data_IF_431375219431
#
_entry.id   IF_431375219431
#
_cell.length_a   1.000
_cell.length_b   1.000
_cell.length_c   1.000
_cell.angle_alpha   90.00
_cell.angle_beta   90.00
_cell.angle_gamma   90.00
#
_symmetry.space_group_name_H-M   'P 1'
#
loop_
_entity.id
_entity.type
_entity.pdbx_description
1 polymer ?
#
# COMPACT_ATOMS: atom_id res chain seq x y z
N UNK A 1 -54.36 -10.17 -4.88
CA UNK A 1 -52.78 -10.47 -5.08
C UNK A 1 -51.68 -9.47 -5.16
N UNK A 2 -51.52 -8.61 -4.49
CA UNK A 2 -50.30 -7.39 -4.88
C UNK A 2 -49.13 -7.53 -5.29
N UNK A 3 -48.68 -7.38 -6.68
CA UNK A 3 -47.52 -7.60 -7.47
C UNK A 3 -46.60 -6.28 -6.80
N UNK A 4 -45.67 -6.08 -6.36
CA UNK A 4 -44.91 -4.88 -6.29
C UNK A 4 -44.18 -5.12 -7.14
N UNK A 5 -43.64 -3.96 -8.42
CA UNK A 5 -43.20 -3.05 -8.86
C UNK A 5 -42.21 -2.28 -8.79
N UNK A 6 -41.86 -2.25 -7.20
CA UNK A 6 -41.20 -0.90 -7.37
C UNK A 6 -39.44 -1.40 -6.60
N UNK A 7 -39.42 -2.29 -6.65
CA UNK A 7 -38.15 -2.83 -5.82
C UNK A 7 -36.89 -3.33 -6.66
N UNK A 8 -36.93 -3.49 -8.07
CA UNK A 8 -35.89 -3.43 -9.01
C UNK A 8 -35.32 -2.14 -9.86
N UNK A 9 -36.09 -1.53 -9.67
CA UNK A 9 -35.81 -0.05 -10.26
C UNK A 9 -34.70 0.40 -9.20
N UNK A 10 -35.28 1.01 -7.73
CA UNK A 10 -34.26 1.41 -7.45
C UNK A 10 -32.69 0.77 -7.30
N UNK A 11 -33.05 -0.73 -6.85
CA UNK A 11 -31.89 -1.49 -6.78
C UNK A 11 -31.00 -1.17 -7.89
N UNK A 12 -31.49 -1.36 -9.55
CA UNK A 12 -30.64 -1.45 -10.36
C UNK A 12 -29.54 -0.01 -10.42
N UNK A 13 -30.79 1.26 -10.06
CA UNK A 13 -29.90 2.33 -10.30
C UNK A 13 -29.05 2.56 -9.11
N UNK A 14 -28.94 2.05 -8.09
CA UNK A 14 -28.29 1.74 -7.22
C UNK A 14 -26.54 0.96 -7.49
N UNK A 15 -26.85 -0.05 -8.18
CA UNK A 15 -25.90 -0.81 -8.49
C UNK A 15 -25.13 -0.15 -9.96
N UNK A 16 -25.84 0.93 -10.60
CA UNK A 16 -25.37 1.65 -11.48
C UNK A 16 -24.17 2.67 -11.30
N UNK A 17 -24.95 3.41 -9.45
CA UNK A 17 -24.36 4.51 -8.96
C UNK A 17 -22.82 3.54 -8.19
N UNK A 18 -23.36 2.46 -8.00
CA UNK A 18 -21.25 1.75 -7.46
C UNK A 18 -21.08 1.46 -8.36
N UNK A 19 -21.23 0.71 -9.66
CA UNK A 19 -20.34 0.91 -10.72
C UNK A 19 -19.66 2.15 -11.01
N UNK A 20 -20.16 2.90 -11.06
CA UNK A 20 -19.67 4.60 -11.61
C UNK A 20 -18.94 4.74 -10.48
N UNK A 21 -18.80 4.66 -9.55
CA UNK A 21 -17.94 5.76 -8.51
C UNK A 21 -16.88 4.40 -8.24
N UNK A 22 -16.87 3.11 -8.70
CA UNK A 22 -15.92 1.73 -8.16
C UNK A 22 -15.30 2.45 -9.75
N UNK A 23 -15.74 2.30 -10.61
CA UNK A 23 -14.20 2.69 -12.02
C UNK A 23 -13.69 3.89 -12.35
N UNK A 24 -14.47 4.82 -11.17
CA UNK A 24 -13.76 6.21 -11.11
C UNK A 24 -12.52 5.92 -10.15
N UNK A 25 -12.66 4.93 -9.10
CA UNK A 25 -11.49 4.45 -8.30
C UNK A 25 -10.47 3.50 -9.14
N UNK A 26 -11.01 2.86 -10.09
CA UNK A 26 -10.67 1.89 -11.13
C UNK A 26 -9.60 2.96 -11.89
N UNK A 27 -10.12 3.41 -12.89
CA UNK A 27 -9.53 4.53 -13.13
C UNK A 27 -8.39 5.54 -12.79
N UNK A 28 -8.47 6.19 -11.62
CA UNK A 28 -7.83 6.82 -10.74
C UNK A 28 -6.55 5.99 -10.44
N UNK A 29 -6.48 4.96 -9.47
CA UNK A 29 -5.41 4.15 -9.54
C UNK A 29 -4.55 3.95 -10.81
N UNK A 30 -4.95 3.55 -11.81
CA UNK A 30 -4.45 3.07 -13.25
C UNK A 30 -3.98 4.12 -13.47
N UNK A 31 -4.47 5.42 -13.57
CA UNK A 31 -3.99 6.75 -14.42
C UNK A 31 -2.98 7.17 -13.44
N UNK A 32 -2.70 6.91 -11.95
CA UNK A 32 -1.62 7.39 -11.05
C UNK A 32 -0.27 6.62 -11.16
N UNK A 33 -0.82 5.16 -11.74
CA UNK A 33 0.24 4.26 -11.86
C UNK A 33 0.84 4.33 -13.48
N UNK A 34 -0.04 4.70 -14.31
CA UNK A 34 0.51 5.13 -15.49
C UNK A 34 1.29 6.69 -15.32
N UNK A 35 1.14 7.35 -14.46
CA UNK A 35 1.34 8.59 -14.52
C UNK A 35 2.77 9.16 -13.90
N UNK A 36 3.26 7.88 -13.48
CA UNK A 36 4.35 7.76 -13.01
C UNK A 36 6.15 7.47 -14.21
N UNK A 37 5.38 7.03 -15.46
CA UNK A 37 5.91 6.71 -16.59
C UNK A 37 5.63 7.62 -17.48
N UNK A 38 4.74 8.64 -17.84
CA UNK A 38 3.87 8.97 -18.77
C UNK A 38 3.71 10.27 -18.02
N UNK A 39 3.72 11.40 -19.71
CA UNK A 39 3.20 12.73 -18.85
C UNK A 39 2.16 12.50 -18.54
N UNK A 40 1.63 13.78 -17.35
CA UNK A 40 -0.09 13.37 -16.51
C UNK A 40 -0.71 13.60 -17.67
N UNK A 41 -0.83 14.39 -19.01
CA UNK A 41 -1.65 14.47 -19.88
C UNK A 41 -2.26 13.17 -20.55
N UNK A 42 -1.03 12.44 -20.57
CA UNK A 42 -0.73 11.00 -21.60
C UNK A 42 -1.24 9.77 -21.06
N UNK A 43 -0.88 9.97 -19.30
CA UNK A 43 -1.49 8.87 -18.44
C UNK A 43 -2.91 9.18 -18.18
N UNK A 44 -3.70 10.47 -18.47
CA UNK A 44 -4.81 10.76 -18.44
C UNK A 44 -5.39 10.30 -19.33
N UNK A 45 -4.73 10.54 -20.82
CA UNK A 45 -5.71 9.84 -21.92
C UNK A 45 -5.58 8.42 -22.04
N UNK A 46 -4.71 8.28 -21.86
CA UNK A 46 -4.19 6.67 -21.75
C UNK A 46 -5.24 5.37 -20.77
N UNK A 47 -5.43 6.04 -19.72
CA UNK A 47 -5.86 5.56 -18.45
C UNK A 47 -7.69 5.69 -18.76
N UNK A 48 -7.92 6.62 -19.53
CA UNK A 48 -9.81 7.05 -20.03
C UNK A 48 -9.63 5.59 -21.42
N UNK A 49 -8.87 5.52 -22.12
CA UNK A 49 -9.19 4.62 -22.94
C UNK A 49 -8.87 3.60 -22.35
N UNK A 50 -8.11 3.22 -21.69
CA UNK A 50 -8.25 1.44 -21.01
C UNK A 50 -9.26 1.20 -20.37
N UNK A 51 -9.97 2.37 -19.50
CA UNK A 51 -11.32 2.09 -18.80
C UNK A 51 -12.36 2.09 -19.82
N UNK A 52 -12.97 3.32 -20.83
CA UNK A 52 -13.46 3.17 -21.54
C UNK A 52 -13.60 1.59 -22.03
N UNK A 53 -13.16 0.91 -22.75
CA UNK A 53 -12.29 -0.21 -23.22
C UNK A 53 -12.97 -1.47 -22.63
N UNK A 54 -12.61 -1.45 -21.29
CA UNK A 54 -13.32 -1.93 -19.91
C UNK A 54 -14.32 -2.10 -20.24
N UNK A 55 -14.90 -1.33 -19.67
CA UNK A 55 -16.43 -1.16 -19.40
C UNK A 55 -17.73 -1.13 -20.85
N UNK A 56 -17.12 -0.91 -22.25
CA UNK A 56 -17.39 -1.29 -23.44
C UNK A 56 -17.43 -2.90 -24.06
N UNK A 57 -16.14 -3.08 -23.93
CA UNK A 57 -16.40 -4.61 -24.29
C UNK A 57 -16.86 -5.59 -23.50
N UNK A 58 -16.50 -5.37 -21.74
CA UNK A 58 -17.77 -6.21 -20.92
C UNK A 58 -19.27 -6.04 -20.89
N UNK A 59 -18.87 -4.91 -21.52
CA UNK A 59 -21.49 -4.36 -21.92
C UNK A 59 -21.07 -5.34 -23.03
N UNK A 60 -20.45 -5.50 -24.26
CA UNK A 60 -20.45 -6.28 -25.59
C UNK A 60 -20.26 -7.53 -25.51
N UNK A 61 -19.87 -8.04 -24.18
CA UNK A 61 -19.82 -9.73 -23.88
C UNK A 61 -20.90 -9.83 -23.36
N UNK A 62 -22.06 -9.33 -22.92
CA UNK A 62 -23.07 -9.34 -21.98
C UNK A 62 -24.16 -9.01 -23.26
N UNK A 63 -24.32 -9.20 -24.62
CA UNK A 63 -24.68 -8.50 -25.15
C UNK A 63 -24.60 -9.73 -26.66
N UNK A 64 -23.38 -10.45 -26.88
CA UNK A 64 -22.79 -10.72 -28.15
C UNK A 64 -22.48 -12.01 -27.84
N UNK A 65 -23.68 -13.38 -28.26
CA UNK A 65 -23.82 -14.54 -28.06
C UNK A 65 -22.42 -15.53 -29.12
N UNK A 66 -22.48 -14.57 -30.61
CA UNK A 66 -21.20 -14.76 -31.53
C UNK A 66 -20.03 -13.82 -30.85
N UNK A 67 -18.63 -14.38 -30.73
CA UNK A 67 -17.49 -14.00 -31.15
C UNK A 67 -16.93 -13.99 -30.08
N UNK A 68 -17.43 -14.16 -28.62
CA UNK A 68 -17.83 -14.11 -27.23
C UNK A 68 -16.30 -14.54 -26.77
N UNK A 69 -15.82 -15.68 -26.96
CA UNK A 69 -14.51 -15.98 -26.79
C UNK A 69 -13.55 -14.70 -27.22
N UNK A 70 -13.56 -13.74 -28.32
CA UNK A 70 -12.63 -12.86 -28.79
C UNK A 70 -12.42 -11.69 -28.03
N UNK A 71 -14.12 -11.19 -27.79
CA UNK A 71 -14.19 -10.51 -26.09
C UNK A 71 -13.75 -10.87 -25.59
N UNK A 72 -14.02 -12.28 -24.75
CA UNK A 72 -13.16 -12.23 -23.38
C UNK A 72 -11.54 -11.68 -23.51
N UNK A 73 -10.92 -12.95 -24.25
CA UNK A 73 -9.55 -12.09 -24.49
C UNK A 73 -8.72 -10.67 -25.00
N UNK A 74 -9.94 -10.18 -25.72
CA UNK A 74 -9.78 -8.73 -25.93
C UNK A 74 -9.49 -7.60 -23.84
N UNK A 75 -10.68 -8.03 -23.22
CA UNK A 75 -11.37 -8.01 -22.27
C UNK A 75 -9.83 -8.48 -21.10
N UNK A 76 -9.51 -9.66 -21.09
CA UNK A 76 -8.34 -10.05 -20.23
C UNK A 76 -7.23 -9.35 -20.33
N UNK A 77 -7.03 -9.13 -22.09
CA UNK A 77 -5.31 -8.66 -21.87
C UNK A 77 -5.71 -6.69 -21.65
N UNK A 78 -6.76 -6.40 -21.67
CA UNK A 78 -6.93 -4.90 -21.33
C UNK A 78 -7.07 -5.23 -19.74
N UNK A 79 -7.71 -5.98 -19.20
CA UNK A 79 -7.90 -5.86 -17.34
C UNK A 79 -6.05 -6.16 -16.68
N UNK A 80 -5.43 -7.21 -17.74
CA UNK A 80 -3.99 -7.17 -17.23
C UNK A 80 -3.25 -6.17 -17.21
N UNK A 81 -3.36 -4.82 -18.11
CA UNK A 81 -2.65 -3.63 -18.30
C UNK A 81 -3.46 -2.33 -17.09
N UNK A 82 -4.35 -2.72 -16.66
CA UNK A 82 -5.24 -2.35 -16.44
C UNK A 82 -4.71 -2.39 -14.31
N UNK A 83 -4.71 -3.78 -14.05
CA UNK A 83 -4.34 -4.48 -13.68
C UNK A 83 -2.69 -3.92 -13.19
N UNK A 84 -1.87 -4.07 -13.75
CA UNK A 84 -1.16 -3.89 -13.92
C UNK A 84 -0.35 -2.43 -13.17
N UNK A 85 -1.16 -1.51 -13.78
CA UNK A 85 -0.64 0.05 -13.31
C UNK A 85 -1.69 0.48 -11.99
N UNK A 86 -2.45 -0.33 -11.89
CA UNK A 86 -3.07 -0.01 -10.73
C UNK A 86 -2.13 -0.96 -9.07
N UNK A 87 -1.76 -2.02 -9.51
CA UNK A 87 -0.99 -2.58 -8.85
C UNK A 87 0.07 -1.95 -8.06
N UNK A 88 1.04 -0.92 -9.38
CA UNK A 88 2.32 -0.48 -9.03
C UNK A 88 2.04 1.15 -8.43
N UNK A 89 0.68 1.50 -8.67
CA UNK A 89 -0.11 2.60 -8.20
C UNK A 89 0.08 2.03 -6.11
N UNK A 90 -0.42 1.37 -6.27
CA UNK A 90 -1.20 0.81 -4.93
C UNK A 90 0.14 0.54 -4.38
N UNK A 91 0.99 -0.16 -5.09
CA UNK A 91 2.28 -0.93 -4.05
C UNK A 91 3.58 0.68 -3.93
N UNK A 92 3.11 1.60 -4.79
CA UNK A 92 4.29 2.96 -4.34
C UNK A 92 3.10 3.65 -3.18
N UNK A 93 1.93 3.63 -3.16
CA UNK A 93 1.37 4.28 -2.18
C UNK A 93 1.86 3.63 -0.81
N UNK A 94 1.52 2.27 -0.64
CA UNK A 94 1.92 2.07 0.50
C UNK A 94 3.25 1.71 1.15
N UNK A 95 4.04 1.84 -0.40
CA UNK A 95 5.72 1.84 0.51
C UNK A 95 6.17 2.91 0.61
N UNK A 96 5.95 4.00 -0.35
CA UNK A 96 5.66 5.60 0.70
C UNK A 96 5.48 5.54 1.76
N UNK A 97 4.30 5.31 2.46
CA UNK A 97 4.05 5.48 3.32
C UNK A 97 4.55 4.88 4.65
N UNK A 98 5.14 3.18 4.54
CA UNK A 98 5.39 2.68 5.23
C UNK A 98 7.15 2.53 5.42
N UNK A 99 7.79 2.57 4.34
CA UNK A 99 9.19 2.70 3.90
C UNK A 99 9.62 3.60 5.21
N UNK A 100 9.41 4.90 5.38
CA UNK A 100 9.64 6.22 6.26
C UNK A 100 9.53 5.57 7.66
N UNK A 101 8.94 4.92 8.28
CA UNK A 101 8.07 4.38 9.35
C UNK A 101 9.70 3.41 9.68
N UNK A 102 9.55 2.47 8.75
CA UNK A 102 10.93 0.83 8.60
C UNK A 102 11.97 1.77 8.79
N UNK A 103 12.40 2.60 7.77
CA UNK A 103 14.12 3.43 7.76
C UNK A 103 13.94 4.19 9.56
N UNK A 104 12.98 5.12 9.88
CA UNK A 104 13.51 5.08 11.21
C UNK A 104 13.10 4.75 12.36
N UNK A 105 12.46 3.43 12.60
CA UNK A 105 12.67 2.36 13.19
C UNK A 105 13.96 1.94 13.10
N UNK A 106 14.74 1.45 12.13
CA UNK A 106 15.95 0.71 12.06
C UNK A 106 16.64 1.66 12.75
N UNK A 107 16.81 3.24 12.08
CA UNK A 107 17.56 4.34 12.66
C UNK A 107 17.87 4.08 14.01
N UNK A 108 16.38 4.25 14.26
CA UNK A 108 16.07 3.96 16.19
C UNK A 108 16.79 3.30 17.01
N UNK A 109 17.17 2.02 16.33
CA UNK A 109 17.59 0.69 16.98
C UNK A 109 19.40 0.50 16.84
N UNK A 110 19.53 1.18 15.72
CA UNK A 110 20.99 1.37 15.10
C UNK A 110 21.39 2.40 16.18
N UNK A 111 20.52 3.85 16.44
CA UNK A 111 20.88 4.59 17.51
C UNK A 111 21.29 4.50 18.85
N UNK A 112 20.56 3.56 19.66
CA UNK A 112 20.03 2.80 20.92
C UNK A 112 21.20 1.95 20.85
N UNK A 113 21.74 1.55 19.69
CA UNK A 113 22.50 0.45 20.00
C UNK A 113 24.18 1.22 20.38
N UNK A 114 24.32 2.17 19.10
CA UNK A 114 25.36 2.80 18.87
C UNK A 114 25.55 3.63 20.46
N UNK A 115 24.28 4.13 21.05
CA UNK A 115 24.57 5.10 22.37
C UNK A 115 24.58 4.46 23.78
N UNK A 116 23.77 3.10 23.47
CA UNK A 116 24.55 2.07 24.62
C UNK A 116 25.65 1.54 24.55
N UNK A 117 26.19 1.68 23.68
CA UNK A 117 27.63 0.93 23.18
C UNK A 117 28.90 2.18 24.05
N UNK A 118 28.01 3.32 23.50
CA UNK A 118 29.25 4.55 23.81
C UNK A 118 29.05 4.90 25.21
N UNK A 119 27.83 5.10 25.98
CA UNK A 119 27.44 4.99 27.53
C UNK A 119 28.16 3.50 28.33
N UNK A 120 28.16 2.47 27.66
CA UNK A 120 29.17 1.70 28.24
C UNK A 120 30.37 2.25 28.82
N UNK A 121 31.02 2.08 27.13
CA UNK A 121 32.84 3.03 27.15
C UNK A 121 32.96 4.34 28.05
N UNK A 122 31.80 5.46 28.61
CA UNK A 122 32.18 6.73 29.24
C UNK A 122 32.30 6.08 30.44
N UNK A 123 31.24 5.36 31.17
CA UNK A 123 30.77 4.30 32.07
C UNK A 123 32.09 3.93 33.15
N UNK A 124 33.13 2.62 31.61
CA UNK A 124 34.00 2.03 32.34
C UNK A 124 35.03 3.01 32.79
N UNK A 125 35.11 4.40 31.66
CA UNK A 125 36.15 4.87 32.09
C UNK A 125 35.94 5.83 33.22
N UNK A 126 34.63 6.63 33.44
CA UNK A 126 34.24 7.25 34.70
C UNK A 126 34.81 6.28 35.67
N UNK A 127 34.24 4.85 36.10
CA UNK A 127 34.89 4.36 37.24
C UNK A 127 36.23 4.79 37.55
N UNK A 128 37.00 4.61 36.43
CA UNK A 128 38.57 4.38 36.43
C UNK A 128 39.14 6.06 36.89
N UNK A 129 38.24 6.95 35.59
CA UNK A 129 39.14 8.15 36.31
C UNK A 129 38.61 8.43 37.88
N UNK A 130 37.56 7.60 38.57
CA UNK A 130 36.83 8.09 39.45
C UNK A 130 38.33 7.72 40.85
N UNK A 131 38.67 6.41 40.43
CA UNK A 131 39.91 5.61 40.69
C UNK A 131 41.22 6.52 41.01
N UNK A 132 41.43 7.10 39.91
CA UNK A 132 42.40 7.90 39.92
C UNK A 132 42.58 8.74 40.52
N UNK A 133 41.07 9.82 40.74
CA UNK A 133 41.02 10.94 41.31
C UNK A 133 41.81 10.58 42.66
N UNK A 134 40.31 9.45 43.38
CA UNK A 134 40.87 9.00 44.51
C UNK A 134 42.47 8.50 44.87
N UNK A 135 43.31 7.79 44.33
CA UNK A 135 44.48 7.33 44.36
C UNK A 135 45.44 9.08 44.27
N UNK A 136 45.25 9.72 43.65
CA UNK A 136 46.08 11.19 43.31
C UNK A 136 45.77 11.71 44.87
N UNK A 137 44.74 12.09 45.41
CA UNK A 137 44.43 12.35 46.82
C UNK A 137 44.98 11.50 47.61
N UNK A 138 44.90 10.18 48.00
CA UNK A 138 45.90 9.76 48.49
C UNK A 138 47.38 9.80 48.62
N UNK A 139 48.08 9.94 47.49
CA UNK A 139 49.25 10.56 47.49
C UNK A 139 49.28 11.83 47.65
N UNK A 140 48.67 12.78 47.08
CA UNK A 140 48.78 14.35 47.35
C UNK A 140 48.80 14.21 49.15
N UNK A 141 48.03 13.27 49.99
CA UNK A 141 48.11 13.26 51.53
C UNK A 141 49.51 12.63 51.67
N UNK A 142 49.76 11.47 51.41
CA UNK A 142 51.41 10.76 51.69
C UNK A 142 52.61 11.82 51.41
N UNK A 143 52.48 12.45 50.16
CA UNK A 143 53.48 13.36 50.00
C UNK A 143 53.94 14.14 50.13
N UNK A 144 52.36 14.84 51.22
CA UNK A 144 52.24 15.96 52.29
C UNK A 144 53.33 15.32 53.85
N UNK A 145 52.61 13.81 54.09
CA UNK A 145 53.04 13.31 55.40
C UNK A 145 54.22 12.96 55.38
N UNK A 146 54.73 12.28 53.96
CA UNK A 146 55.93 11.14 54.40
C UNK A 146 57.05 11.90 53.68
N UNK A 147 56.72 12.94 52.24
CA UNK A 147 57.70 12.90 51.22
C UNK A 147 58.02 11.66 50.85
N UNK A 148 58.46 11.85 49.16
CA UNK A 148 59.23 10.86 48.84
C UNK A 148 58.24 9.77 48.05
N UNK A 149 56.96 9.94 47.60
CA UNK A 149 55.99 9.18 47.05
C UNK A 149 56.02 9.22 45.58
N UNK A 150 56.64 10.33 44.94
CA UNK A 150 56.98 10.36 43.66
C UNK A 150 58.59 9.78 43.07
N UNK A 151 59.08 8.62 44.18
CA UNK A 151 59.71 8.25 43.74
C UNK A 151 59.15 6.47 43.19
N UNK A 152 58.37 6.07 43.79
CA UNK A 152 57.79 4.60 43.77
C UNK A 152 57.56 4.48 42.47
N UNK A 153 57.26 3.22 42.46
CA UNK A 153 56.61 2.75 40.91
C UNK A 153 55.16 2.46 41.55
N UNK A 154 54.53 2.61 40.15
CA UNK A 154 52.96 2.17 40.41
C UNK A 154 52.58 1.30 39.42
N UNK A 155 51.22 0.15 39.95
CA UNK A 155 50.87 -0.59 38.91
C UNK A 155 50.00 -0.07 37.52
N UNK A 156 49.49 0.38 38.34
CA UNK A 156 48.70 1.57 37.29
C UNK A 156 49.49 2.86 36.57
N UNK A 157 49.18 2.15 34.50
CA UNK A 157 50.17 3.13 34.04
C UNK A 157 49.91 4.60 34.19
N UNK A 158 48.62 5.02 34.24
CA UNK A 158 48.32 6.57 34.52
C UNK A 158 49.10 7.39 35.83
N UNK A 159 48.97 6.51 37.31
CA UNK A 159 49.32 6.97 38.31
C UNK A 159 51.43 6.96 37.76
N UNK A 160 51.80 5.79 37.99
CA UNK A 160 52.82 6.12 37.02
C UNK A 160 53.51 6.73 36.38
N UNK A 161 52.86 7.77 35.14
CA UNK A 161 53.23 8.37 34.24
C UNK A 161 53.00 9.98 35.28
N UNK A 162 52.17 10.01 36.21
CA UNK A 162 52.09 11.23 37.20
C UNK A 162 53.47 11.43 37.59
N UNK A 163 53.23 10.37 38.15
CA UNK A 163 54.76 10.32 39.41
C UNK A 163 55.67 10.89 38.88
N UNK A 164 56.12 10.01 37.45
CA UNK A 164 57.48 10.18 36.65
C UNK A 164 56.59 11.87 36.04
N UNK A 165 55.84 12.53 35.99
CA UNK A 165 56.16 13.50 35.87
C UNK A 165 56.27 14.55 37.04
N UNK A 166 56.01 14.10 37.90
CA UNK A 166 56.01 14.78 38.93
C UNK A 166 57.38 14.67 39.37
N UNK A 167 58.55 13.37 39.80
CA UNK A 167 59.74 13.81 39.62
C UNK A 167 60.07 14.19 38.66
N UNK A 168 60.19 14.57 37.68
CA UNK A 168 60.54 15.35 36.16
C UNK A 168 60.36 17.03 36.58
N UNK A 169 59.18 17.45 37.00
CA UNK A 169 59.04 18.61 37.28
C UNK A 169 60.08 19.18 38.75
N UNK A 170 60.23 18.16 40.01
CA UNK A 170 60.49 18.34 41.15
C UNK A 170 62.16 18.29 40.42
N UNK A 171 62.43 17.67 39.88
CA UNK A 171 64.19 17.95 39.39
C UNK A 171 64.72 19.07 38.50
N UNK A 172 63.64 19.99 37.93
CA UNK A 172 63.70 21.24 37.24
C UNK A 172 64.64 21.72 38.21
N UNK A 173 64.49 21.90 39.27
CA UNK A 173 63.86 22.80 40.61
C UNK A 173 64.77 22.45 41.77
N UNK A 174 65.50 21.38 41.74
CA UNK A 174 66.86 20.72 42.16
C UNK A 174 68.04 21.57 42.96
N UNK A 175 68.11 22.73 42.52
CA UNK A 175 68.95 24.11 43.48
C UNK A 175 68.21 24.49 44.47
N UNK A 176 66.84 24.39 44.63
CA UNK A 176 66.39 25.41 45.59
C UNK A 176 65.31 24.80 46.82
N UNK A 177 65.33 24.04 46.02
CA UNK A 177 64.08 23.17 47.67
C UNK A 177 64.84 21.96 48.08
N UNK A 178 65.11 21.20 49.42
CA UNK A 178 65.13 20.43 49.86
C UNK A 178 64.17 19.73 49.90
N UNK A 179 64.49 18.29 49.42
CA UNK A 179 63.11 16.92 49.93
C UNK A 179 62.80 16.71 51.15
N UNK A 180 61.78 16.36 51.72
CA UNK A 180 61.21 16.33 53.07
C UNK A 180 59.85 16.09 52.80
N UNK A 181 58.74 15.60 54.05
CA UNK A 181 57.59 16.34 54.36
C UNK A 181 57.31 17.59 54.39
N UNK A 182 56.22 17.83 54.14
CA UNK A 182 55.77 19.39 54.35
C UNK A 182 55.34 19.37 52.52
N UNK A 183 55.10 21.41 52.28
CA UNK A 183 54.05 22.04 51.52
C UNK A 183 55.45 22.08 50.31
N UNK A 184 56.07 21.20 49.81
CA UNK A 184 56.79 21.30 49.06
C UNK A 184 56.02 21.19 47.38
N UNK A 185 57.38 21.56 46.47
CA UNK A 185 56.62 21.44 44.54
C UNK A 185 56.22 20.17 44.60
N UNK A 186 56.77 19.14 45.00
CA UNK A 186 56.21 17.87 44.58
C UNK A 186 54.71 17.74 45.39
N UNK A 187 54.27 18.00 46.25
CA UNK A 187 53.07 18.19 47.08
C UNK A 187 51.93 18.72 45.98
N UNK A 188 52.71 19.91 45.63
CA UNK A 188 51.78 21.02 44.79
C UNK A 188 51.45 20.59 42.90
N UNK A 189 52.70 19.70 43.07
CA UNK A 189 52.50 18.87 41.43
C UNK A 189 50.92 17.94 41.36
N UNK A 190 51.31 17.03 42.40
CA UNK A 190 50.27 15.55 42.46
C UNK A 190 48.95 16.45 43.47
N UNK A 191 48.33 17.94 44.01
CA UNK A 191 47.82 18.81 43.84
C UNK A 191 47.00 18.88 42.24
N UNK A 192 47.54 19.76 41.63
CA UNK A 192 47.22 19.86 40.80
C UNK A 192 46.60 18.63 39.75
N UNK A 193 47.82 17.51 39.85
CA UNK A 193 47.00 16.21 38.91
C UNK A 193 45.38 15.48 39.79
N UNK A 194 45.08 16.14 40.67
CA UNK A 194 44.23 15.70 41.52
C UNK A 194 43.24 16.54 41.24
N UNK A 195 43.37 17.73 40.55
CA UNK A 195 42.98 18.69 40.30
C UNK A 195 41.71 17.98 38.58
N UNK A 196 43.01 18.11 37.87
CA UNK A 196 42.85 17.65 36.64
C UNK A 196 42.18 16.39 36.57
N UNK A 197 42.25 15.51 37.35
CA UNK A 197 41.76 14.11 37.46
C UNK A 197 40.16 14.27 37.67
N UNK A 198 39.60 15.39 38.99
CA UNK A 198 38.34 15.47 39.30
C UNK A 198 37.87 16.44 37.82
N UNK A 199 38.46 17.00 37.36
CA UNK A 199 37.68 17.88 36.34
C UNK A 199 37.32 17.08 35.39
N UNK A 200 38.01 16.16 34.90
CA UNK A 200 37.99 14.96 34.01
C UNK A 200 37.19 14.24 34.49
N UNK A 201 36.76 13.61 35.64
CA UNK A 201 35.79 13.10 35.91
C UNK A 201 34.50 13.74 35.62
N UNK A 202 34.86 14.88 36.08
CA UNK A 202 33.16 15.47 36.15
C UNK A 202 33.15 16.19 34.53
N UNK A 203 34.07 16.02 33.63
CA UNK A 203 33.22 16.34 32.53
C UNK A 203 33.14 15.24 31.70
N UNK A 204 33.40 13.94 31.97
CA UNK A 204 33.03 12.29 32.12
C UNK A 204 31.20 11.94 32.67
N UNK A 205 31.13 12.64 33.50
CA UNK A 205 29.70 12.23 34.02
C UNK A 205 28.97 12.96 33.94
N UNK A 206 29.09 14.37 33.10
CA UNK A 206 28.31 15.11 32.24
C UNK A 206 27.91 14.59 30.76
N UNK A 207 28.82 13.61 30.50
CA UNK A 207 28.54 13.17 29.09
C UNK A 207 27.75 11.99 29.51
N UNK A 208 27.85 11.22 30.33
CA UNK A 208 27.04 10.20 30.91
C UNK A 208 25.65 10.74 31.33
N UNK A 209 25.32 11.95 31.20
CA UNK A 209 23.90 12.41 32.06
C UNK A 209 23.46 12.56 30.52
N UNK A 210 23.86 13.19 29.49
CA UNK A 210 23.69 14.23 28.48
C UNK A 210 23.55 12.60 27.57
N UNK A 211 23.95 11.49 27.34
CA UNK A 211 23.79 10.35 26.78
C UNK A 211 22.32 9.69 27.26
N UNK A 212 22.71 9.90 28.72
CA UNK A 212 21.41 9.10 29.46
C UNK A 212 20.07 9.94 29.33
N UNK A 213 19.93 11.07 28.93
CA UNK A 213 19.25 11.96 28.96
C UNK A 213 18.27 11.97 26.91
N UNK A 214 19.50 11.90 26.19
CA UNK A 214 19.53 11.69 24.65
C UNK A 214 18.59 9.91 24.41
N UNK A 215 18.95 9.13 25.05
CA UNK A 215 18.14 7.70 25.22
C UNK A 215 16.55 7.91 25.58
N UNK A 216 16.34 8.99 26.66
CA UNK A 216 15.11 8.69 27.07
C UNK A 216 14.50 9.70 26.59
N UNK A 217 14.83 10.20 25.48
CA UNK A 217 14.25 11.33 24.52
C UNK A 217 13.98 10.80 23.60
N UNK A 218 14.47 10.10 22.89
CA UNK A 218 14.68 9.47 21.50
C UNK A 218 13.84 8.54 21.76
N UNK A 219 12.73 9.26 20.19
CA UNK A 219 11.73 8.37 19.87
C UNK A 219 11.47 7.69 18.48
N UNK A 220 11.06 6.52 18.45
CA UNK A 220 10.94 5.31 17.25
C UNK A 220 10.61 6.44 15.55
N UNK A 221 9.55 7.18 16.40
CA UNK A 221 8.74 7.98 14.59
C UNK A 221 9.84 9.42 15.03
N UNK A 222 10.55 10.07 14.89
CA UNK A 222 10.82 11.32 14.80
C UNK A 222 11.51 11.26 13.34
N UNK A 223 12.07 12.72 12.96
CA UNK A 223 12.52 12.23 11.91
C UNK A 223 13.55 11.58 11.75
N UNK A 224 14.62 11.27 10.47
CA UNK A 224 15.66 10.72 10.26
C UNK A 224 16.75 11.76 10.38
N UNK A 225 16.58 12.95 10.21
CA UNK A 225 17.53 14.62 10.13
C UNK A 225 17.28 14.70 11.65
N UNK A 226 16.41 14.57 12.71
CA UNK A 226 16.24 15.13 13.77
C UNK A 226 16.47 14.10 14.82
N UNK A 227 16.25 12.71 14.50
CA UNK A 227 17.56 11.82 15.46
C UNK A 227 19.24 11.62 14.91
N UNK A 228 19.63 11.99 14.06
CA UNK A 228 20.75 11.74 13.68
C UNK A 228 21.50 13.44 14.46
N UNK A 229 20.96 14.79 14.24
CA UNK A 229 21.41 15.24 14.85
C UNK A 229 21.55 15.55 15.94
N UNK A 230 20.48 14.84 16.67
CA UNK A 230 20.45 14.96 18.41
C UNK A 230 21.70 13.75 18.49
N UNK A 231 21.89 12.85 18.15
CA UNK A 231 22.90 11.82 18.20
C UNK A 231 24.21 12.23 17.66
N UNK A 232 24.15 13.59 17.08
CA UNK A 232 25.36 13.83 16.65
C UNK A 232 26.52 15.01 17.84
N UNK A 233 25.00 15.75 18.12
CA UNK A 233 25.53 16.41 19.33
C UNK A 233 25.98 16.08 20.27
N UNK A 234 25.15 14.94 21.15
CA UNK A 234 25.84 14.39 21.87
C UNK A 234 27.03 13.69 22.10
N UNK A 235 26.60 12.97 20.83
CA UNK A 235 28.42 12.19 20.48
C UNK A 235 29.48 12.84 20.16
N UNK A 236 29.46 14.09 19.73
CA UNK A 236 30.64 15.14 19.51
C UNK A 236 31.16 15.79 20.97
N UNK A 237 30.14 15.80 21.68
CA UNK A 237 30.28 16.36 22.97
C UNK A 237 31.31 16.12 23.68
N UNK A 238 31.40 14.55 23.86
CA UNK A 238 32.16 13.55 24.66
C UNK A 238 33.15 13.67 24.25
N UNK A 239 34.03 14.06 25.86
CA UNK A 239 35.80 14.13 26.15
C UNK A 239 36.36 12.94 25.48
N UNK A 240 36.34 12.29 24.22
CA UNK A 240 36.96 10.67 24.00
C UNK A 240 38.60 11.02 24.68
N UNK A 241 39.59 12.08 24.53
CA UNK A 241 40.56 11.65 25.10
C UNK A 241 40.78 11.47 26.44
N UNK A 242 39.23 11.90 27.18
CA UNK A 242 39.54 11.49 28.63
C UNK A 242 38.84 9.96 29.02
N UNK A 243 38.43 9.41 27.56
CA UNK A 243 37.89 8.18 27.80
C UNK A 243 38.99 7.11 27.48
N UNK A 244 39.74 7.91 26.19
CA UNK A 244 41.14 7.14 26.05
C UNK A 244 42.14 6.94 26.96
N UNK A 245 42.34 8.32 27.67
CA UNK A 245 43.38 7.69 28.87
C UNK A 245 42.70 7.11 29.99
N UNK A 246 41.71 7.24 30.68
CA UNK A 246 41.27 6.40 31.85
C UNK A 246 40.67 5.49 31.19
N UNK A 247 40.63 4.81 30.10
CA UNK A 247 40.10 3.24 29.51
C UNK A 247 40.84 2.63 29.51
N UNK A 248 42.74 2.62 29.87
CA UNK A 248 43.83 2.15 29.69
C UNK A 248 44.08 0.75 28.37
N UNK A 249 42.95 0.76 27.78
CA UNK A 249 42.82 -0.41 26.47
C UNK A 249 44.11 0.07 25.37
N UNK A 250 44.91 -1.32 24.82
CA UNK A 250 45.80 -1.18 24.10
C UNK A 250 44.60 -1.07 22.48
N UNK A 251 43.84 -0.94 22.80
CA UNK A 251 43.00 -0.71 21.64
C UNK A 251 41.08 0.03 21.50
N UNK A 252 41.67 0.74 21.98
CA UNK A 252 40.38 1.82 21.49
C UNK A 252 39.55 1.91 20.53
N UNK A 253 37.82 0.64 20.69
CA UNK A 253 37.32 1.40 19.21
C UNK A 253 35.96 2.11 19.58
N UNK A 254 36.31 3.26 18.81
CA UNK A 254 35.15 4.30 18.89
C UNK A 254 34.13 3.58 18.20
N UNK A 255 32.75 3.58 18.81
CA UNK A 255 31.63 3.35 17.90
C UNK A 255 31.12 4.43 17.34
N UNK A 256 30.95 3.57 15.73
CA UNK A 256 30.75 4.16 14.50
C UNK A 256 29.51 5.03 14.59
N UNK A 257 29.36 6.75 14.24
CA UNK A 257 28.00 7.43 13.83
C UNK A 257 27.36 6.80 12.51
N UNK A 258 26.29 6.53 12.21
CA UNK A 258 25.45 5.78 11.98
C UNK A 258 25.55 7.29 10.54
N UNK A 259 25.96 6.52 8.97
CA UNK A 259 25.80 7.40 7.80
C UNK A 259 24.37 7.41 7.39
N UNK A 260 24.10 9.51 7.52
CA UNK A 260 22.82 9.48 6.79
C UNK A 260 21.82 8.80 5.68
N UNK A 261 22.95 8.64 4.59
CA UNK A 261 22.82 7.97 3.15
C UNK A 261 22.24 6.39 3.80
N UNK A 262 22.62 5.58 4.66
CA UNK A 262 22.17 4.35 5.12
C UNK A 262 20.55 4.53 5.33
N UNK A 263 19.98 5.40 5.06
CA UNK A 263 18.72 5.33 6.00
C UNK A 263 17.75 6.09 5.56
N UNK A 264 18.56 6.98 4.49
CA UNK A 264 17.83 7.42 2.97
C UNK A 264 17.56 6.54 1.78
N UNK A 265 16.16 6.55 1.45
CA UNK A 265 15.76 5.66 0.22
C UNK A 265 16.23 6.36 -0.71
N UNK A 266 16.82 5.20 -1.71
CA UNK A 266 17.59 5.14 -2.96
C UNK A 266 16.65 5.56 -4.34
N UNK A 267 15.50 5.24 -3.99
CA UNK A 267 14.38 4.99 -4.96
C UNK A 267 13.92 6.30 -5.69
N UNK A 268 14.81 7.51 -6.10
CA UNK A 268 13.79 8.42 -6.43
C UNK A 268 14.23 8.76 -8.21
N UNK A 269 14.06 7.69 -8.62
CA UNK A 269 13.47 7.05 -10.18
C UNK A 269 12.63 6.44 -10.34
N UNK A 270 11.62 7.29 -10.67
CA UNK A 270 9.95 5.91 -10.89
C UNK A 270 10.11 5.06 -12.22
N UNK A 271 10.82 4.89 -12.94
CA UNK A 271 11.18 4.07 -13.71
C UNK A 271 11.79 2.79 -13.37
N UNK A 272 12.83 3.05 -12.82
CA UNK A 272 13.13 1.58 -11.93
C UNK A 272 12.17 1.04 -11.17
N UNK A 273 11.35 1.33 -10.46
CA UNK A 273 10.31 0.89 -9.44
C UNK A 273 9.54 -0.07 -10.18
N UNK A 274 9.41 0.14 -11.43
CA UNK A 274 8.10 -1.47 -12.22
C UNK A 274 8.55 -2.40 -12.78
N UNK A 275 9.95 -2.06 -12.74
CA UNK A 275 10.89 -3.67 -13.48
C UNK A 275 11.00 -4.11 -11.60
N UNK A 276 11.49 -3.37 -10.49
CA UNK A 276 11.87 -3.73 -9.65
C UNK A 276 10.31 -4.04 -8.60
N UNK A 277 9.16 -3.73 -8.49
CA UNK A 277 8.48 -4.17 -8.08
C UNK A 277 8.08 -5.54 -8.92
N UNK A 278 8.11 -5.69 -9.90
CA UNK A 278 7.18 -6.92 -10.70
C UNK A 278 8.66 -7.99 -10.30
N UNK A 279 9.52 -7.89 -10.47
CA UNK A 279 10.85 -8.69 -10.06
C UNK A 279 10.78 -8.90 -8.69
N UNK A 280 10.18 -7.97 -7.60
CA UNK A 280 10.11 -8.40 -6.47
C UNK A 280 8.99 -9.43 -6.21
N UNK A 281 8.13 -8.98 -7.05
CA UNK A 281 6.57 -9.72 -6.75
C UNK A 281 6.77 -11.23 -7.06
N UNK A 282 7.92 -11.78 -8.17
CA UNK A 282 7.95 -12.82 -8.89
C UNK A 282 9.32 -13.86 -8.14
N UNK A 283 10.25 -12.93 -7.70
CA UNK A 283 11.18 -13.38 -6.58
C UNK A 283 11.44 -13.28 -5.15
N UNK A 284 10.58 -12.37 -5.11
CA UNK A 284 10.38 -12.28 -3.44
C UNK A 284 9.00 -11.60 -2.89
N UNK A 285 7.87 -12.54 -3.31
CA UNK A 285 6.92 -12.04 -3.19
C UNK A 285 6.31 -11.68 -1.51
N UNK A 286 6.47 -10.72 -0.52
CA UNK A 286 6.12 -9.80 0.42
C UNK A 286 4.46 -10.35 0.33
N UNK A 287 3.94 -9.73 1.51
CA UNK A 287 2.15 -9.93 2.27
C UNK A 287 1.69 -8.15 1.17
N UNK A 288 3.31 -7.46 1.05
CA UNK A 288 2.51 -6.05 0.07
C UNK A 288 2.13 -6.00 -1.42
N UNK A 289 3.29 -6.96 -1.81
CA UNK A 289 2.47 -7.60 -3.24
C UNK A 289 1.68 -8.60 -3.20
N UNK A 290 1.26 -9.27 -2.93
CA UNK A 290 0.00 -9.96 -2.56
C UNK A 290 -1.30 -9.58 -1.90
N UNK A 291 -1.03 -8.35 -1.69
CA UNK A 291 -2.86 -7.34 -1.03
C UNK A 291 -2.59 -6.60 -1.95
N UNK A 292 -1.29 -5.65 -2.92
CA UNK A 292 -2.03 -4.92 -3.67
C UNK A 292 -2.24 -5.27 -4.97
N UNK A 293 -2.03 -6.06 -4.97
CA UNK A 293 -2.53 -7.01 -6.52
C UNK A 293 -3.49 -7.58 -5.93
N UNK A 294 -3.68 -8.26 -5.61
CA UNK A 294 -5.64 -8.42 -5.06
C UNK A 294 -6.26 -7.76 -4.93
N UNK A 295 -6.09 -6.96 -4.08
CA UNK A 295 -6.51 -5.21 -4.70
C UNK A 295 -6.71 -4.47 -5.64
N UNK A 296 -6.07 -4.63 -6.92
CA UNK A 296 -6.28 -4.16 -8.11
C UNK A 296 -6.88 -5.22 -8.91
N UNK A 297 -6.92 -6.36 -8.78
CA UNK A 297 -7.53 -7.73 -9.51
C UNK A 297 -9.13 -7.57 -8.96
N UNK A 298 -9.41 -7.39 -7.46
CA UNK A 298 -10.89 -7.40 -6.86
C UNK A 298 -11.28 -6.04 -7.50
N UNK A 299 -10.74 -4.81 -7.69
CA UNK A 299 -11.98 -3.82 -8.45
C UNK A 299 -11.79 -3.93 -9.98
N UNK A 300 -11.23 -4.76 -10.72
CA UNK A 300 -11.48 -4.39 -11.84
C UNK A 300 -12.44 -5.82 -11.87
N UNK A 301 -12.48 -7.11 -11.41
CA UNK A 301 -13.17 -7.93 -11.08
C UNK A 301 -14.65 -7.31 -11.25
N UNK A 302 -14.71 -6.59 -10.13
CA UNK A 302 -16.01 -5.75 -9.46
C UNK A 302 -16.56 -4.82 -10.81
N UNK A 303 -15.93 -3.85 -11.40
CA UNK A 303 -15.86 -3.22 -12.46
C UNK A 303 -16.40 -4.20 -13.79
N UNK A 304 -15.87 -5.63 -13.58
CA UNK A 304 -16.11 -6.47 -15.09
C UNK A 304 -17.77 -6.57 -15.12
N UNK A 305 -17.64 -7.25 -13.45
CA UNK A 305 -19.35 -7.90 -12.82
C UNK A 305 -20.28 -7.27 -13.22
N UNK A 306 -20.18 -5.73 -12.55
CA UNK A 306 -21.65 -4.65 -12.72
C UNK A 306 -21.34 -4.49 -14.28
N UNK A 307 -20.15 -3.81 -14.80
CA UNK A 307 -20.85 -4.07 -16.35
C UNK A 307 -21.56 -5.02 -17.35
N UNK A 308 -21.10 -6.44 -17.04
CA UNK A 308 -21.55 -7.33 -17.61
C UNK A 308 -23.57 -7.77 -17.17
N UNK A 309 -23.48 -7.58 -15.79
CA UNK A 309 -24.89 -7.57 -14.94
C UNK A 309 -25.99 -6.54 -15.49
N UNK A 310 -24.91 -4.90 -15.70
CA UNK A 310 -25.73 -3.62 -16.40
C UNK A 310 -26.11 -3.64 -17.47
N UNK A 311 -24.81 -4.39 -18.43
CA UNK A 311 -25.93 -4.53 -19.64
C UNK A 311 -26.90 -4.76 -20.25
N UNK A 312 -27.13 -6.02 -19.87
CA UNK A 312 -28.29 -6.27 -20.35
C UNK A 312 -29.90 -5.73 -19.66
N UNK A 313 -29.66 -4.86 -18.82
CA UNK A 313 -30.86 -4.41 -17.88
C UNK A 313 -31.35 -2.99 -18.51
N UNK A 314 -29.96 -2.46 -19.63
CA UNK A 314 -30.43 -1.64 -19.72
C UNK A 314 -30.35 -0.94 -21.56
N UNK A 315 -30.77 -1.70 -22.15
CA UNK A 315 -30.73 -1.95 -23.68
C UNK A 315 -31.70 -2.65 -23.89
N UNK A 316 -31.69 -4.12 -23.32
CA UNK A 316 -33.14 -5.15 -23.59
C UNK A 316 -33.87 -5.16 -23.50
N UNK A 317 -34.50 -4.30 -24.21
CA UNK A 317 -35.79 -4.07 -24.44
C UNK A 317 -37.09 -5.33 -23.59
N UNK A 318 -37.38 -5.20 -22.51
CA UNK A 318 -38.03 -5.80 -21.71
C UNK A 318 -39.16 -7.02 -22.45
N UNK A 319 -39.45 -6.46 -23.34
CA UNK A 319 -40.16 -7.22 -25.00
C UNK A 319 -39.35 -8.14 -25.11
N UNK A 320 -37.86 -7.90 -25.42
CA UNK A 320 -36.81 -9.05 -26.35
C UNK A 320 -36.97 -10.12 -25.06
N UNK A 321 -36.69 -9.57 -23.53
CA UNK A 321 -36.52 -10.74 -22.61
C UNK A 321 -37.81 -11.65 -22.69
N UNK A 322 -39.66 -10.97 -22.65
CA UNK A 322 -40.80 -11.67 -22.58
C UNK A 322 -40.55 -12.75 -23.93
N UNK A 323 -40.51 -12.40 -24.80
CA UNK A 323 -40.41 -13.31 -26.01
C UNK A 323 -39.03 -14.26 -26.06
N UNK A 324 -37.92 -14.33 -24.96
CA UNK A 324 -36.69 -15.20 -25.16
C UNK A 324 -37.46 -16.26 -23.63
N UNK A 325 -38.39 -15.80 -22.99
CA UNK A 325 -39.01 -16.41 -21.57
C UNK A 325 -39.62 -17.65 -22.41
N UNK A 326 -41.10 -16.68 -22.88
CA UNK A 326 -41.78 -17.55 -23.81
C UNK A 326 -41.40 -18.48 -24.72
N UNK A 327 -40.46 -18.15 -25.60
CA UNK A 327 -39.98 -19.07 -26.42
C UNK A 327 -39.35 -19.99 -25.76
N UNK A 328 -38.82 -20.42 -24.68
CA UNK A 328 -38.00 -21.21 -23.90
C UNK A 328 -39.78 -22.21 -23.15
N UNK A 329 -40.72 -21.58 -23.06
CA UNK A 329 -41.50 -22.88 -22.43
C UNK A 329 -41.54 -23.48 -23.87
N UNK A 330 -42.48 -23.24 -24.37
CA UNK A 330 -42.69 -24.23 -25.82
C UNK A 330 -40.83 -24.50 -26.52
N UNK A 331 -39.86 -24.79 -25.60
CA UNK A 331 -38.65 -25.22 -26.26
C UNK A 331 -38.45 -24.95 -27.62
N UNK A 332 -38.70 -23.98 -28.39
CA UNK A 332 -38.74 -23.23 -29.79
C UNK A 332 -37.34 -22.32 -29.62
N UNK A 333 -36.98 -21.94 -30.70
CA UNK A 333 -35.83 -20.43 -31.17
C UNK A 333 -36.79 -19.73 -30.87
N UNK A 334 -36.06 -18.35 -30.58
CA UNK A 334 -36.82 -17.18 -30.64
C UNK A 334 -37.29 -16.95 -31.77
N UNK A 335 -36.65 -16.65 -32.76
CA UNK A 335 -36.99 -16.37 -34.18
C UNK A 335 -38.56 -17.18 -34.61
N UNK A 336 -38.27 -18.61 -34.31
CA UNK A 336 -39.44 -19.41 -34.77
C UNK A 336 -40.66 -18.94 -33.89
N UNK A 337 -40.55 -18.91 -32.92
CA UNK A 337 -41.22 -18.61 -31.34
C UNK A 337 -42.25 -17.09 -32.23
N UNK A 338 -41.32 -16.24 -32.59
CA UNK A 338 -42.07 -15.00 -33.45
C UNK A 338 -42.50 -15.11 -34.17
N UNK A 339 -41.79 -16.17 -35.45
CA UNK A 339 -42.60 -16.14 -36.71
C UNK A 339 -43.79 -16.97 -36.55
N UNK A 340 -44.31 -17.67 -35.61
CA UNK A 340 -45.69 -18.66 -35.59
C UNK A 340 -46.35 -17.89 -34.70
N UNK A 341 -46.06 -17.28 -34.13
CA UNK A 341 -47.06 -16.04 -33.11
C UNK A 341 -47.26 -15.14 -34.06
N UNK A 342 -46.81 -14.35 -35.03
CA UNK A 342 -47.35 -13.68 -35.67
C UNK A 342 -48.15 -13.79 -36.97
N UNK A 343 -47.81 -15.04 -37.44
CA UNK A 343 -48.83 -16.07 -38.25
C UNK A 343 -50.19 -16.11 -37.42
N UNK A 344 -50.13 -16.36 -36.57
CA UNK A 344 -51.73 -16.32 -35.79
C UNK A 344 -52.46 -15.09 -35.68
N UNK A 345 -51.61 -14.00 -36.03
CA UNK A 345 -52.42 -12.55 -35.50
C UNK A 345 -53.19 -12.55 -37.09
N UNK A 346 -54.65 -12.01 -36.92
CA UNK A 346 -55.88 -12.34 -37.53
C UNK A 346 -56.05 -10.65 -37.58
N UNK A 347 -56.11 -9.78 -38.77
CA UNK A 347 -57.23 -8.34 -38.27
C UNK A 347 -58.29 -8.35 -37.88
N UNK A 348 -58.39 -7.20 -36.67
CA UNK A 348 -59.36 -7.28 -35.84
C UNK A 348 -60.73 -6.04 -36.64
N UNK A 349 -61.60 -5.88 -35.32
CA UNK A 349 -62.15 -4.55 -36.01
C UNK A 349 -61.12 -3.42 -35.85
N UNK A 350 -61.38 -2.04 -36.79
CA UNK A 350 -60.38 -1.01 -36.63
C UNK A 350 -59.04 -1.23 -37.54
N UNK A 351 -58.47 -2.54 -37.77
CA UNK A 351 -57.42 -2.86 -37.98
C UNK A 351 -56.43 -3.22 -37.07
N UNK A 352 -57.27 -3.21 -35.89
CA UNK A 352 -55.89 -3.82 -34.77
C UNK A 352 -55.67 -5.49 -34.80
N UNK A 353 -54.41 -5.60 -34.71
CA UNK A 353 -53.74 -6.98 -34.61
C UNK A 353 -54.62 -8.09 -33.40
N UNK A 354 -55.24 -9.16 -34.17
CA UNK A 354 -56.20 -9.69 -33.09
C UNK A 354 -55.47 -11.37 -33.13
N UNK A 355 -55.29 -11.97 -31.95
CA UNK A 355 -54.91 -13.53 -31.77
C UNK A 355 -55.75 -14.21 -30.99
N UNK A 356 -56.73 -15.51 -31.46
CA UNK A 356 -57.49 -16.26 -30.72
C UNK A 356 -56.99 -16.93 -29.66
N UNK A 357 -57.18 -16.54 -28.25
CA UNK A 357 -56.61 -17.62 -27.35
C UNK A 357 -56.18 -18.99 -27.56
N UNK A 358 -57.52 -19.88 -28.08
CA UNK A 358 -57.23 -21.22 -28.29
C UNK A 358 -56.34 -21.90 -29.08
N UNK A 359 -55.87 -21.22 -30.41
CA UNK A 359 -54.62 -21.19 -30.68
C UNK A 359 -53.82 -20.64 -30.34
N UNK A 360 -53.24 -20.49 -29.34
CA UNK A 360 -51.83 -19.94 -28.97
C UNK A 360 -51.31 -21.50 -28.05
N UNK A 361 -50.10 -21.87 -27.86
CA UNK A 361 -49.11 -22.44 -27.10
C UNK A 361 -49.20 -22.03 -25.65
N UNK A 362 -48.42 -22.72 -25.21
CA UNK A 362 -48.75 -22.29 -23.79
C UNK A 362 -47.30 -20.87 -23.42
N UNK A 363 -46.29 -21.43 -24.06
CA UNK A 363 -45.40 -19.66 -24.11
C UNK A 363 -46.43 -18.90 -24.91
N UNK A 364 -46.53 -18.91 -25.68
CA UNK A 364 -47.48 -17.88 -26.64
C UNK A 364 -48.93 -16.85 -25.45
N UNK A 365 -49.80 -17.74 -24.81
CA UNK A 365 -50.70 -17.59 -23.89
C UNK A 365 -49.95 -16.71 -22.92
N UNK A 366 -48.90 -17.23 -22.32
CA UNK A 366 -47.96 -16.73 -21.36
C UNK A 366 -47.38 -15.45 -21.80
N UNK A 367 -46.63 -15.11 -23.03
CA UNK A 367 -46.99 -13.50 -23.68
C UNK A 367 -47.84 -12.93 -23.67
N UNK A 368 -49.19 -13.04 -24.35
CA UNK A 368 -50.11 -12.81 -24.30
C UNK A 368 -50.83 -11.52 -22.77
N UNK A 369 -50.49 -13.01 -22.20
CA UNK A 369 -50.94 -12.78 -20.32
C UNK A 369 -49.86 -11.47 -20.34
N UNK A 370 -48.95 -11.49 -20.07
CA UNK A 370 -47.59 -10.69 -20.07
C UNK A 370 -47.68 -9.29 -20.63
N UNK A 371 -48.36 -9.20 -21.74
CA UNK A 371 -48.79 -8.19 -22.65
C UNK A 371 -49.88 -7.34 -22.20
N UNK A 372 -50.89 -8.26 -22.04
CA UNK A 372 -51.99 -8.03 -21.08
C UNK A 372 -51.92 -7.22 -19.77
N UNK A 373 -50.90 -7.66 -19.06
CA UNK A 373 -50.83 -7.29 -17.73
C UNK A 373 -49.90 -5.84 -17.53
N UNK A 374 -49.23 -5.46 -18.71
CA UNK A 374 -48.43 -4.38 -19.07
C UNK A 374 -49.40 -3.07 -20.06
N UNK A 375 -50.15 -3.39 -20.06
CA UNK A 375 -51.50 -2.65 -21.21
C UNK A 375 -51.08 -2.43 -22.15
N UNK A 376 -50.46 -3.52 -22.81
CA UNK A 376 -49.75 -3.63 -24.02
C UNK A 376 -50.52 -4.77 -25.00
N UNK A 377 -51.28 -5.37 -24.50
CA UNK A 377 -52.55 -6.12 -25.27
C UNK A 377 -53.94 -5.76 -24.04
N UNK A 378 -55.53 -5.86 -24.59
CA UNK A 378 -56.26 -5.74 -24.17
C UNK A 378 -56.71 -7.32 -24.36
N UNK A 379 -57.63 -8.18 -23.52
CA UNK A 379 -58.22 -9.29 -23.55
C UNK A 379 -59.54 -8.42 -24.04
N UNK A 380 -60.57 -9.32 -25.15
CA UNK A 380 -61.90 -9.12 -25.43
C UNK A 380 -62.73 -10.28 -25.48
N UNK A 381 -63.40 -10.55 -24.96
CA UNK A 381 -64.40 -11.37 -25.12
C UNK A 381 -65.32 -11.05 -25.72
N UNK A 382 -65.83 -11.77 -26.60
CA UNK A 382 -66.68 -11.60 -27.47
C UNK A 382 -67.25 -13.26 -27.44
N UNK A 383 -68.54 -13.35 -27.86
CA UNK A 383 -69.33 -14.38 -27.87
C UNK A 383 -69.29 -15.49 -28.74
N UNK A 384 -68.48 -15.45 -29.63
CA UNK A 384 -67.66 -16.27 -29.74
C UNK A 384 -66.02 -16.64 -29.75
N UNK A 385 -65.65 -16.35 -28.14
CA UNK A 385 -64.04 -16.86 -28.04
C UNK A 385 -63.64 -15.32 -27.52
N UNK A 386 -62.37 -15.71 -26.68
CA UNK A 386 -61.34 -15.01 -25.37
C UNK A 386 -60.20 -14.27 -26.95
N UNK A 387 -60.51 -12.94 -27.31
CA UNK A 387 -59.29 -12.54 -27.95
C UNK A 387 -58.31 -12.15 -27.39
N UNK A 388 -56.97 -11.74 -28.00
CA UNK A 388 -55.96 -10.87 -27.54
C UNK A 388 -56.13 -10.13 -28.63
N UNK A 389 -55.91 -8.25 -28.24
CA UNK A 389 -56.46 -7.71 -29.23
C UNK A 389 -54.65 -6.82 -29.04
N UNK A 390 -53.95 -7.00 -29.82
CA UNK A 390 -52.19 -6.43 -29.64
C UNK A 390 -52.32 -5.03 -29.91
N UNK A 391 -51.78 -4.60 -29.03
CA UNK A 391 -50.94 -2.84 -29.45
C UNK A 391 -49.85 -2.64 -30.57
N UNK A 392 -50.35 -1.55 -31.56
CA UNK A 392 -49.57 -1.42 -32.61
C UNK A 392 -48.85 -1.45 -32.80
N UNK A 393 -47.92 -0.31 -31.41
CA UNK A 393 -46.28 -0.62 -31.11
C UNK A 393 -45.57 -1.94 -31.16
N UNK A 394 -46.09 -2.58 -30.42
CA UNK A 394 -45.73 -3.94 -30.21
C UNK A 394 -45.75 -5.04 -31.20
N UNK A 395 -46.61 -4.90 -31.97
CA UNK A 395 -46.89 -5.64 -33.67
C UNK A 395 -45.56 -5.32 -34.38
N UNK A 396 -45.56 -4.17 -34.61
CA UNK A 396 -44.40 -3.11 -35.40
C UNK A 396 -42.82 -4.00 -34.74
N UNK A 397 -42.45 -3.84 -33.18
CA UNK A 397 -41.67 -4.60 -32.92
C UNK A 397 -40.73 -5.76 -33.16
N UNK A 398 -42.21 -6.25 -32.74
CA UNK A 398 -41.79 -7.83 -33.12
C UNK A 398 -41.89 -8.61 -34.96
N UNK A 399 -42.42 -7.62 -35.43
CA UNK A 399 -41.79 -7.62 -37.05
C UNK A 399 -40.31 -7.16 -37.74
N UNK A 400 -40.24 -5.93 -37.08
CA UNK A 400 -38.58 -5.50 -37.06
C UNK A 400 -37.87 -6.53 -36.02
N UNK A 401 -38.18 -7.03 -35.40
CA UNK A 401 -37.14 -8.04 -34.11
C UNK A 401 -36.72 -9.52 -35.62
N UNK A 402 -37.81 -9.91 -36.63
CA UNK A 402 -37.53 -10.83 -37.77
C UNK A 402 -37.06 -10.40 -38.77
N UNK A 403 -36.43 -8.62 -39.05
CA UNK A 403 -35.53 -8.42 -40.17
C UNK A 403 -34.48 -8.50 -39.81
N UNK A 404 -34.28 -8.57 -38.67
CA UNK A 404 -32.74 -9.19 -38.52
C UNK A 404 -32.15 -10.53 -37.86
N UNK A 405 -31.98 -10.98 -39.71
CA UNK A 405 -31.67 -12.37 -39.81
C UNK A 405 -30.78 -12.99 -38.80
N UNK A 406 -30.73 -13.43 -38.11
CA UNK A 406 -30.02 -14.27 -36.78
C UNK A 406 -29.38 -15.78 -37.13
N UNK A 407 -30.61 -16.35 -38.09
CA UNK A 407 -29.91 -17.61 -39.08
C UNK A 407 -30.64 -17.87 -40.39
N UNK A 408 -29.55 -18.48 -40.81
CA UNK A 408 -30.02 -19.40 -42.13
C UNK A 408 -31.14 -20.28 -42.74
N UNK A 409 -32.82 -19.69 -42.64
CA UNK A 409 -33.92 -20.42 -42.64
C UNK A 409 -34.13 -21.61 -43.11
N UNK A 410 -32.70 -22.06 -43.65
CA UNK A 410 -32.64 -23.55 -44.80
C UNK A 410 -32.61 -24.89 -43.46
N UNK A 411 -32.01 -24.56 -42.66
CA UNK A 411 -31.77 -25.76 -41.66
C UNK A 411 -33.25 -26.42 -40.60
N UNK A 412 -33.85 -25.54 -40.85
CA UNK A 412 -35.42 -26.46 -40.08
C UNK A 412 -36.03 -27.57 -41.32
N UNK A 413 -35.34 -27.09 -42.45
CA UNK A 413 -36.42 -27.87 -43.25
C UNK A 413 -36.60 -29.79 -43.92
N UNK A 414 -34.92 -29.67 -42.99
CA UNK A 414 -34.24 -31.19 -42.92
C UNK A 414 -34.65 -32.27 -41.47
N UNK A 415 -35.40 -31.60 -40.43
CA UNK A 415 -36.07 -31.92 -39.16
C UNK A 415 -37.34 -32.02 -39.32
N UNK A 416 -38.06 -32.20 -40.30
CA UNK A 416 -39.61 -32.33 -40.35
C UNK A 416 -40.31 -33.59 -41.17
N UNK A 417 -38.74 -34.24 -41.64
CA UNK A 417 -39.17 -35.25 -42.42
C UNK A 417 -38.37 -36.47 -41.58
N UNK A 418 -38.65 -36.88 -40.54
CA UNK A 418 -38.34 -38.29 -40.34
C UNK A 418 -39.50 -39.14 -39.03
#
# INVERSE_FOLDING_TARGET
MSYQPSIAQPMVKGLFAASCLLSLVSWYTTQQGMALYLSVWFSLLASLGVQTALVLVAWLIGFTKSRRGLLIAVYAITAMVSVAFSYVSLYTWFSARERPAAAQRKLYDTLNGAAGATQALVNAALGESRRHALALEEMTAAEKSHGYISRSQDADPYLDKVRAAVGREARTYDGAYRDGPGTGLRYTAFDRYTKLAKESSARLEAAERSLTAFRAELKPLDSTESQLRAFRQVYDAIPWSDVEEAAHAARFDRPAVPAYADFVDHSASGQEDLLLAFEELFTAPTGRHAFSFALAAFIDVIVFLLAFASGPHFLGSAEQRWISASAAIDAVDEQVFTSRFLRKLVPGARGVARIEARALTPGEQQLCLLFAAKKLAVADETGDGVFYLIDHEVHENLLESLGTQRFPLRAAASRATV
#
